data_IF_827284887200
#
_entry.id   IF_827284887200
#
_cell.length_a   1.000
_cell.length_b   1.000
_cell.length_c   1.000
_cell.angle_alpha   90.00
_cell.angle_beta   90.00
_cell.angle_gamma   90.00
#
_symmetry.space_group_name_H-M   'P 1'
#
loop_
_entity.id
_entity.type
_entity.pdbx_description
1 polymer ?
#
# COMPACT_ATOMS: atom_id res chain seq x y z
N UNK A 1 9.22 26.29 7.68
CA UNK A 1 10.57 26.48 6.10
C UNK A 1 11.78 26.74 7.29
N UNK A 2 12.91 26.34 6.18
CA UNK A 2 14.29 26.46 6.42
C UNK A 2 14.23 27.89 6.53
N UNK A 3 15.36 28.22 7.33
CA UNK A 3 15.64 29.65 7.66
C UNK A 3 16.99 29.37 6.68
N UNK A 4 17.69 30.66 5.44
CA UNK A 4 18.42 30.05 4.67
C UNK A 4 18.75 31.48 5.37
N UNK A 5 20.50 31.46 5.68
CA UNK A 5 21.36 32.68 6.39
C UNK A 5 22.35 32.74 5.45
N UNK A 6 22.49 34.03 4.61
CA UNK A 6 23.89 34.06 4.28
C UNK A 6 24.73 34.67 4.96
N UNK A 7 25.68 33.38 4.61
CA UNK A 7 27.33 33.91 5.59
C UNK A 7 28.51 34.26 4.33
N UNK A 8 29.33 34.84 4.62
CA UNK A 8 30.24 35.12 3.73
C UNK A 8 31.49 34.20 4.10
N UNK A 9 31.48 33.46 2.80
CA UNK A 9 32.90 32.39 2.76
C UNK A 9 33.80 32.90 3.04
N UNK A 10 34.71 32.20 3.39
CA UNK A 10 36.71 32.41 2.96
C UNK A 10 37.04 33.43 2.50
N UNK A 11 36.46 33.69 0.95
CA UNK A 11 36.56 34.64 -0.45
C UNK A 11 36.17 35.67 -0.54
N UNK A 12 34.72 36.19 0.26
CA UNK A 12 34.53 37.16 0.51
C UNK A 12 33.10 37.04 0.06
N UNK A 13 32.56 36.04 -0.96
CA UNK A 13 31.36 35.69 -1.55
C UNK A 13 30.06 35.55 -0.63
N UNK A 14 29.13 35.59 -0.97
CA UNK A 14 27.81 35.43 -0.20
C UNK A 14 27.64 33.51 -0.74
N UNK A 15 27.61 33.18 0.59
CA UNK A 15 26.86 31.61 0.28
C UNK A 15 25.88 31.68 1.31
N UNK A 16 24.28 30.77 0.35
CA UNK A 16 23.52 30.66 0.88
C UNK A 16 23.35 29.20 2.38
N UNK A 17 23.46 29.66 3.32
CA UNK A 17 23.92 28.21 3.99
C UNK A 17 22.33 27.88 4.43
N UNK A 18 22.35 26.56 4.33
CA UNK A 18 21.34 25.70 5.47
C UNK A 18 21.45 26.29 6.78
N UNK A 19 21.32 27.54 7.33
CA UNK A 19 20.99 27.24 8.70
C UNK A 19 19.48 26.85 9.45
N UNK A 20 19.83 25.57 10.02
CA UNK A 20 19.35 25.88 11.65
C UNK A 20 18.20 25.99 11.86
N UNK A 21 17.13 26.16 12.26
CA UNK A 21 16.27 25.99 12.97
C UNK A 21 14.74 25.30 12.18
N UNK A 22 15.08 24.31 11.86
CA UNK A 22 13.76 23.83 11.61
C UNK A 22 13.39 22.99 9.88
N UNK A 23 12.74 22.16 9.76
CA UNK A 23 12.82 21.00 8.71
C UNK A 23 12.55 22.22 7.69
N UNK A 24 13.44 21.95 6.76
CA UNK A 24 13.62 22.69 5.32
C UNK A 24 12.24 22.16 4.11
N UNK A 25 11.19 23.03 4.34
CA UNK A 25 10.26 22.97 3.18
C UNK A 25 10.34 22.07 2.14
N UNK A 26 9.12 21.32 1.68
CA UNK A 26 9.73 20.16 0.73
C UNK A 26 9.61 21.07 -0.39
N UNK A 27 9.28 21.68 -0.61
CA UNK A 27 9.10 22.90 -1.97
C UNK A 27 9.95 23.44 -2.31
N UNK A 28 11.08 23.11 -1.55
CA UNK A 28 12.60 24.08 -1.80
C UNK A 28 13.19 23.10 -2.23
N UNK A 29 12.82 22.02 -2.76
CA UNK A 29 14.22 21.16 -3.37
C UNK A 29 13.26 20.02 -3.88
N UNK A 30 11.20 19.80 -3.67
CA UNK A 30 10.83 18.84 -4.61
C UNK A 30 10.17 19.45 -5.52
N UNK A 31 10.08 19.70 -6.62
CA UNK A 31 8.82 20.36 -7.11
C UNK A 31 7.76 19.12 -7.73
N UNK A 32 7.64 18.02 -7.40
CA UNK A 32 6.93 16.72 -7.70
C UNK A 32 5.64 17.04 -6.59
N UNK A 33 4.77 15.78 -7.06
CA UNK A 33 3.64 15.62 -5.82
C UNK A 33 3.89 15.38 -4.93
N UNK A 34 2.61 16.18 -4.05
CA UNK A 34 3.00 15.51 -2.30
C UNK A 34 1.98 14.85 -2.13
N UNK A 35 1.17 14.47 -3.06
CA UNK A 35 -0.29 13.74 -2.90
C UNK A 35 0.11 12.28 -2.25
N UNK A 36 -0.44 11.85 -1.26
CA UNK A 36 -0.22 10.96 -0.78
C UNK A 36 -1.97 10.12 -1.25
N UNK A 37 -0.14 8.55 -1.65
CA UNK A 37 -1.34 7.40 -2.68
C UNK A 37 -2.15 6.81 -2.13
N UNK A 38 -3.14 7.13 -1.91
CA UNK A 38 -4.40 6.14 -1.38
C UNK A 38 -5.38 4.65 -2.07
N UNK A 39 -4.75 3.55 -1.42
CA UNK A 39 -5.22 2.34 -2.80
C UNK A 39 -6.49 1.41 -1.96
N UNK A 40 -7.46 1.33 -2.21
CA UNK A 40 -9.04 0.77 -1.60
C UNK A 40 -8.71 -0.78 -1.90
N UNK A 41 -8.18 -1.56 -0.83
CA UNK A 41 -7.86 -2.50 -0.78
C UNK A 41 -8.92 -3.92 -0.94
N UNK A 42 -10.16 -2.96 0.58
CA UNK A 42 -11.20 -4.04 0.84
C UNK A 42 -12.42 -2.96 0.67
N UNK A 43 -13.14 -3.32 0.72
CA UNK A 43 -14.70 -1.97 1.13
C UNK A 43 -14.58 -1.34 2.76
N UNK A 44 -14.08 -1.89 3.50
CA UNK A 44 -13.28 -1.24 4.94
C UNK A 44 -12.00 -0.86 5.05
N UNK A 45 -11.13 -1.42 3.73
CA UNK A 45 -9.46 -1.20 4.38
C UNK A 45 -8.96 -0.46 3.19
N UNK A 46 -8.43 0.97 2.93
CA UNK A 46 -7.40 1.55 2.32
C UNK A 46 -6.39 1.35 2.79
N UNK A 47 -4.90 1.32 2.21
CA UNK A 47 -3.67 1.33 2.49
C UNK A 47 -3.23 2.70 1.63
N UNK A 48 -2.32 3.45 2.12
CA UNK A 48 -2.23 5.10 1.96
C UNK A 48 -0.38 4.55 1.79
N UNK A 49 0.13 5.01 1.08
CA UNK A 49 1.34 4.87 0.50
C UNK A 49 2.22 6.50 0.78
N UNK A 50 2.65 6.99 1.86
CA UNK A 50 2.97 7.81 2.21
C UNK A 50 4.93 8.30 1.74
N UNK A 51 5.19 7.64 0.86
CA UNK A 51 6.29 7.77 0.33
C UNK A 51 6.65 8.55 -0.77
N UNK A 52 6.96 9.68 -0.64
CA UNK A 52 7.24 10.74 -1.74
C UNK A 52 8.46 11.80 -1.66
N UNK A 53 9.11 12.16 -2.63
CA UNK A 53 10.20 12.75 -3.01
C UNK A 53 10.22 14.05 -1.27
N UNK A 54 9.04 14.05 -0.87
CA UNK A 54 9.03 15.01 -0.03
C UNK A 54 9.03 13.87 1.76
N UNK A 55 9.29 13.53 1.82
CA UNK A 55 9.11 12.56 2.96
C UNK A 55 10.52 12.57 3.87
N UNK A 56 9.98 12.82 5.12
CA UNK A 56 10.73 14.04 6.24
C UNK A 56 12.72 12.88 6.57
N UNK A 57 12.66 11.90 6.09
CA UNK A 57 14.00 10.44 5.83
C UNK A 57 14.86 11.23 4.94
N UNK A 58 13.79 11.55 3.80
CA UNK A 58 14.57 12.49 2.24
C UNK A 58 15.47 13.71 2.89
N UNK A 59 14.20 14.55 3.32
CA UNK A 59 14.55 15.93 3.30
C UNK A 59 15.70 15.96 4.52
N UNK A 60 15.84 15.15 5.55
CA UNK A 60 17.26 14.90 6.05
C UNK A 60 18.71 15.05 5.64
N UNK A 61 18.10 13.68 4.88
CA UNK A 61 19.43 13.10 4.06
C UNK A 61 20.28 14.48 3.39
N UNK A 62 19.30 15.25 2.14
CA UNK A 62 19.44 16.53 1.33
C UNK A 62 20.37 17.67 2.26
N UNK A 63 19.49 17.64 3.69
CA UNK A 63 20.22 18.64 4.27
C UNK A 63 21.57 18.07 5.15
N UNK A 64 21.24 17.14 5.18
CA UNK A 64 22.83 16.33 6.07
C UNK A 64 23.95 16.58 4.89
N UNK A 65 23.52 16.17 3.58
CA UNK A 65 24.75 16.31 2.61
C UNK A 65 24.76 18.02 1.86
N UNK A 66 24.10 18.34 1.88
CA UNK A 66 24.27 19.99 1.56
C UNK A 66 24.98 20.53 2.66
N UNK A 67 24.98 20.48 3.99
CA UNK A 67 25.92 21.01 5.04
C UNK A 67 27.34 20.24 4.61
N UNK A 68 27.74 19.20 4.05
CA UNK A 68 28.90 18.35 3.78
C UNK A 68 29.42 18.93 2.41
N UNK A 69 28.63 19.43 1.72
CA UNK A 69 28.63 20.22 0.16
C UNK A 69 28.95 21.68 0.84
N UNK A 70 28.65 21.98 1.60
CA UNK A 70 28.73 24.08 1.84
C UNK A 70 30.39 24.13 1.64
N UNK A 71 31.75 23.23 1.89
CA UNK A 71 32.86 23.15 1.78
C UNK A 71 33.43 24.39 2.94
N UNK A 72 34.17 25.40 2.98
CA UNK A 72 34.56 26.30 3.61
C UNK A 72 33.62 27.48 3.87
N UNK A 73 33.26 27.77 4.99
CA UNK A 73 31.86 28.94 5.15
C UNK A 73 32.46 29.99 6.13
N UNK A 74 32.97 31.03 5.62
CA UNK A 74 33.75 32.55 6.19
C UNK A 74 34.27 32.21 7.52
N UNK A 75 34.01 32.47 8.64
CA UNK A 75 34.91 32.37 10.00
C UNK A 75 34.62 31.23 10.66
N UNK A 76 33.66 30.28 10.10
CA UNK A 76 33.08 29.04 10.40
C UNK A 76 34.22 27.91 9.73
N UNK A 77 34.63 27.93 9.04
CA UNK A 77 35.96 27.13 8.56
C UNK A 77 34.80 25.62 7.30
N UNK A 78 35.84 24.97 6.94
CA UNK A 78 35.23 23.78 6.25
C UNK A 78 35.02 22.58 7.42
N UNK A 79 34.41 21.41 6.67
CA UNK A 79 34.38 20.35 7.78
C UNK A 79 35.38 19.81 8.26
N UNK A 80 36.56 20.01 7.61
CA UNK A 80 38.28 20.03 8.45
C UNK A 80 38.50 20.86 9.44
N UNK A 81 37.50 21.82 9.21
CA UNK A 81 38.09 23.23 10.72
C UNK A 81 37.20 22.99 11.85
N UNK A 82 35.58 22.71 11.34
CA UNK A 82 34.64 22.87 11.99
C UNK A 82 34.18 21.79 12.17
N UNK A 83 34.34 20.84 13.43
CA UNK A 83 33.81 19.70 13.65
C UNK A 83 32.40 19.63 14.30
N UNK A 84 31.79 20.43 14.64
CA UNK A 84 30.22 21.00 14.86
C UNK A 84 29.71 20.30 13.46
N UNK A 85 29.74 20.67 12.39
CA UNK A 85 29.56 21.20 11.37
C UNK A 85 29.26 19.03 10.96
N UNK A 86 30.80 18.90 10.85
CA UNK A 86 30.63 17.02 10.48
C UNK A 86 29.86 16.08 11.36
N UNK A 87 29.74 16.84 12.32
CA UNK A 87 28.61 16.12 13.83
C UNK A 87 27.29 16.47 13.44
N UNK A 88 26.72 17.86 12.79
CA UNK A 88 25.72 18.12 12.55
C UNK A 88 24.62 17.10 11.14
N UNK A 89 25.86 16.93 10.69
CA UNK A 89 25.51 16.38 9.20
C UNK A 89 25.04 14.84 9.26
N UNK A 90 26.07 14.18 10.58
CA UNK A 90 26.08 12.90 10.70
C UNK A 90 24.92 12.66 11.18
N UNK A 91 24.75 13.47 12.42
CA UNK A 91 23.28 13.37 12.97
C UNK A 91 21.93 13.14 12.09
N UNK A 92 21.95 13.98 10.94
CA UNK A 92 21.13 14.18 10.16
C UNK A 92 21.02 13.36 9.40
N UNK A 93 22.09 12.51 8.73
CA UNK A 93 22.49 11.27 8.07
C UNK A 93 21.56 10.10 9.09
N UNK A 94 22.28 10.28 10.05
CA UNK A 94 21.69 8.98 11.17
C UNK A 94 19.92 9.21 11.40
N UNK A 95 19.95 10.19 11.68
CA UNK A 95 18.21 10.92 11.71
C UNK A 95 17.54 10.37 10.70
N UNK A 96 17.93 10.69 9.25
CA UNK A 96 17.18 10.15 7.85
C UNK A 96 17.24 8.65 7.60
N UNK A 97 18.32 8.20 8.31
CA UNK A 97 18.20 6.47 7.63
C UNK A 97 17.79 5.74 9.03
N UNK A 98 17.71 5.79 10.46
CA UNK A 98 17.37 5.40 11.66
C UNK A 98 16.13 6.08 12.12
N UNK A 99 15.18 5.21 12.71
CA UNK A 99 13.98 5.64 13.83
C UNK A 99 14.21 6.44 14.64
N UNK A 100 15.41 5.88 15.07
CA UNK A 100 15.53 5.99 16.66
C UNK A 100 17.38 6.65 16.55
N UNK A 101 17.34 7.89 16.95
CA UNK A 101 18.93 8.81 16.91
C UNK A 101 19.57 8.78 18.03
N UNK A 102 21.22 8.37 18.67
CA UNK A 102 20.90 9.10 20.06
C UNK A 102 21.68 10.30 19.69
N UNK A 103 21.78 11.14 20.59
CA UNK A 103 22.24 12.46 20.71
C UNK A 103 20.54 13.43 20.80
N UNK A 104 21.21 14.82 20.51
CA UNK A 104 20.36 15.71 20.40
C UNK A 104 20.51 16.28 18.89
N UNK A 105 19.59 16.86 18.62
CA UNK A 105 18.98 17.51 17.51
C UNK A 105 19.98 18.42 17.35
N UNK A 106 21.10 18.54 16.23
CA UNK A 106 21.46 20.16 16.02
C UNK A 106 20.69 21.24 15.79
N UNK A 107 19.55 21.38 15.69
CA UNK A 107 18.91 22.27 15.02
C UNK A 107 17.32 22.48 15.54
N UNK A 108 17.35 21.93 17.07
CA UNK A 108 16.09 21.99 17.54
C UNK A 108 15.35 20.72 17.31
N UNK A 109 14.01 20.62 17.15
CA UNK A 109 13.17 19.51 16.97
C UNK A 109 12.85 19.55 15.27
N UNK A 110 13.76 17.76 15.29
CA UNK A 110 13.59 17.79 14.18
C UNK A 110 11.98 16.72 13.73
N UNK A 111 11.66 16.88 12.43
CA UNK A 111 10.50 16.11 12.01
C UNK A 111 10.56 14.47 12.20
N UNK A 112 9.73 13.89 12.84
CA UNK A 112 9.40 12.44 12.76
C UNK A 112 9.33 12.21 11.06
N UNK A 113 10.07 10.56 11.37
CA UNK A 113 10.10 10.25 9.66
C UNK A 113 11.59 9.87 9.55
N UNK A 114 11.98 8.29 9.15
CA UNK A 114 12.95 8.03 8.42
C UNK A 114 13.04 6.75 7.64
N UNK A 115 14.10 6.73 6.79
CA UNK A 115 13.42 5.87 5.75
C UNK A 115 13.69 4.33 6.31
N UNK A 116 13.93 3.85 7.46
CA UNK A 116 13.29 2.81 8.54
C UNK A 116 12.40 2.56 8.54
N UNK A 117 11.53 3.73 9.14
CA UNK A 117 10.23 3.90 9.05
C UNK A 117 9.23 3.68 8.12
N UNK A 118 9.77 4.54 7.05
CA UNK A 118 9.32 4.01 5.59
C UNK A 118 8.88 2.74 5.05
N UNK A 119 9.95 2.13 5.35
CA UNK A 119 10.66 0.59 5.27
C UNK A 119 9.31 -0.24 6.02
N UNK A 120 9.20 0.02 7.33
CA UNK A 120 7.81 -0.61 8.55
C UNK A 120 6.67 -0.42 7.39
N UNK A 121 6.81 0.53 7.75
CA UNK A 121 5.06 0.78 7.11
C UNK A 121 4.98 0.11 5.45
N UNK A 122 5.69 0.64 4.66
CA UNK A 122 5.58 -0.17 3.41
C UNK A 122 5.42 -1.84 3.68
N UNK A 123 6.30 -2.62 4.85
CA UNK A 123 6.15 -4.02 5.03
C UNK A 123 4.92 -4.26 5.52
N UNK A 124 4.07 -3.25 6.55
CA UNK A 124 2.82 -3.41 6.93
C UNK A 124 2.10 -3.46 5.73
N UNK A 125 1.84 -2.53 5.30
CA UNK A 125 0.81 -2.73 3.81
C UNK A 125 1.09 -3.33 2.89
N UNK A 126 2.27 -4.60 2.74
CA UNK A 126 2.71 -5.51 2.24
C UNK A 126 1.94 -6.66 2.65
N UNK A 127 1.86 -6.51 4.27
CA UNK A 127 1.44 -7.99 4.73
C UNK A 127 -0.24 -7.73 4.37
N UNK A 128 -0.71 -6.57 4.55
CA UNK A 128 -2.04 -6.20 4.69
C UNK A 128 -2.58 -6.67 3.30
N UNK A 129 -1.92 -6.67 2.46
CA UNK A 129 -2.52 -6.63 0.79
C UNK A 129 -2.53 -8.34 1.00
N UNK A 130 -1.42 -8.95 0.76
CA UNK A 130 -1.39 -10.82 1.07
C UNK A 130 -2.57 -11.32 1.83
N UNK A 131 -2.73 -10.45 3.41
CA UNK A 131 -3.80 -10.96 4.03
C UNK A 131 -5.04 -10.64 2.98
N UNK A 132 -5.37 -9.76 2.49
CA UNK A 132 -6.71 -9.43 1.76
C UNK A 132 -6.75 -9.97 0.55
N UNK A 133 -5.16 -10.72 -0.19
CA UNK A 133 -5.63 -11.51 -1.85
C UNK A 133 -5.82 -13.03 -0.73
N UNK A 134 -5.43 -13.56 -0.10
CA UNK A 134 -5.54 -14.52 0.72
C UNK A 134 -6.96 -14.54 1.26
N UNK A 135 -7.89 -13.73 1.61
CA UNK A 135 -9.36 -13.52 2.07
C UNK A 135 -9.97 -13.75 1.17
N UNK A 136 -9.75 -13.14 0.00
CA UNK A 136 -10.63 -12.92 -1.28
C UNK A 136 -10.54 -14.55 -2.20
N UNK A 137 -8.96 -14.83 -2.17
CA UNK A 137 -9.31 -16.25 -2.35
C UNK A 137 -10.30 -17.07 -2.25
N UNK A 138 -10.06 -17.23 -0.64
CA UNK A 138 -11.02 -17.99 0.03
C UNK A 138 -12.43 -17.68 -0.13
N UNK A 139 -12.84 -16.59 -0.36
CA UNK A 139 -14.18 -16.47 -0.69
C UNK A 139 -14.62 -16.53 -1.85
N UNK A 140 -13.77 -16.50 -3.13
CA UNK A 140 -13.70 -16.90 -4.21
C UNK A 140 -14.26 -18.38 -4.25
N UNK A 141 -13.25 -19.12 -3.84
CA UNK A 141 -13.43 -20.50 -3.73
C UNK A 141 -14.72 -21.01 -2.73
N UNK A 142 -14.85 -20.17 -1.56
CA UNK A 142 -16.59 -21.23 -1.18
C UNK A 142 -17.83 -20.14 -1.84
N UNK A 143 -17.58 -19.36 -3.02
CA UNK A 143 -18.71 -18.95 -3.84
C UNK A 143 -18.58 -20.13 -5.05
N UNK A 144 -17.29 -20.25 -5.30
CA UNK A 144 -17.16 -21.21 -7.01
C UNK A 144 -18.12 -22.72 -6.27
N UNK A 145 -17.50 -23.25 -4.71
CA UNK A 145 -17.91 -24.48 -4.50
C UNK A 145 -19.86 -24.60 -4.08
N UNK A 146 -20.19 -23.24 -3.61
CA UNK A 146 -21.73 -22.90 -2.93
C UNK A 146 -22.52 -22.91 -4.48
N UNK A 147 -21.68 -22.31 -5.56
CA UNK A 147 -22.63 -22.56 -6.92
C UNK A 147 -22.45 -23.77 -7.62
N UNK A 148 -21.61 -24.73 -7.34
CA UNK A 148 -21.37 -25.94 -8.10
C UNK A 148 -22.09 -26.81 -6.71
N UNK A 149 -22.28 -26.43 -5.76
CA UNK A 149 -23.39 -27.20 -4.94
C UNK A 149 -24.81 -27.28 -5.34
N UNK A 150 -25.19 -26.42 -5.73
CA UNK A 150 -26.83 -25.55 -6.21
C UNK A 150 -26.93 -26.28 -7.79
N UNK A 151 -25.96 -26.06 -8.37
CA UNK A 151 -25.71 -26.58 -9.67
C UNK A 151 -25.93 -28.05 -9.85
N UNK A 152 -25.22 -28.84 -9.02
CA UNK A 152 -25.58 -30.21 -8.97
C UNK A 152 -26.52 -30.74 -8.42
N UNK A 153 -27.19 -29.94 -7.36
CA UNK A 153 -28.51 -30.10 -6.45
C UNK A 153 -29.27 -30.05 -7.62
N UNK A 154 -29.59 -28.89 -8.14
CA UNK A 154 -30.73 -28.48 -9.81
C UNK A 154 -30.73 -29.57 -10.88
N UNK A 155 -29.41 -30.37 -10.70
CA UNK A 155 -29.18 -31.24 -12.06
C UNK A 155 -30.10 -32.46 -11.17
N UNK A 156 -29.40 -32.88 -10.00
CA UNK A 156 -30.16 -34.19 -9.89
C UNK A 156 -31.34 -34.15 -9.54
N UNK A 157 -32.04 -33.30 -9.22
CA UNK A 157 -33.57 -32.99 -8.93
C UNK A 157 -34.30 -32.75 -10.80
N UNK A 158 -33.48 -32.22 -11.55
CA UNK A 158 -34.34 -31.98 -13.41
C UNK A 158 -33.92 -33.30 -13.55
N UNK A 159 -33.17 -34.32 -13.30
CA UNK A 159 -33.22 -36.28 -13.44
C UNK A 159 -34.18 -36.40 -12.58
N UNK A 160 -33.95 -36.38 -11.40
CA UNK A 160 -35.63 -37.26 -10.61
C UNK A 160 -36.59 -36.97 -11.47
N UNK A 161 -37.23 -35.84 -12.16
CA UNK A 161 -38.75 -35.07 -12.18
C UNK A 161 -38.64 -35.80 -13.68
N UNK A 162 -37.49 -35.73 -14.67
CA UNK A 162 -37.44 -36.30 -16.16
C UNK A 162 -38.17 -37.78 -15.98
N UNK A 163 -37.12 -38.45 -14.93
CA UNK A 163 -37.48 -39.94 -14.40
C UNK A 163 -38.86 -39.97 -13.80
N UNK A 164 -39.75 -39.12 -13.47
CA UNK A 164 -40.86 -39.38 -12.86
C UNK A 164 -41.98 -39.15 -13.79
N UNK A 165 -41.70 -37.97 -15.20
CA UNK A 165 -42.31 -37.76 -15.88
C UNK A 165 -41.98 -38.89 -16.98
N UNK A 166 -41.29 -39.48 -17.31
CA UNK A 166 -41.01 -40.64 -18.25
C UNK A 166 -42.10 -41.99 -17.34
N UNK A 167 -42.08 -42.58 -16.77
CA UNK A 167 -42.65 -43.21 -15.83
C UNK A 167 -44.14 -42.70 -15.66
N UNK A 168 -44.71 -41.55 -15.77
CA UNK A 168 -46.04 -41.50 -15.36
C UNK A 168 -46.54 -41.42 -16.80
N UNK A 169 -45.69 -41.16 -18.32
CA UNK A 169 -46.11 -41.15 -19.29
C UNK A 169 -46.11 -42.84 -19.71
N UNK A 170 -45.17 -43.42 -19.44
CA UNK A 170 -45.34 -45.10 -19.87
C UNK A 170 -46.50 -45.74 -18.71
N UNK A 171 -47.22 -45.29 -17.82
CA UNK A 171 -47.98 -45.50 -17.34
C UNK A 171 -49.26 -45.11 -18.01
N UNK A 172 -49.37 -43.92 -18.47
CA UNK A 172 -50.40 -43.69 -19.31
C UNK A 172 -50.90 -44.16 -20.69
N UNK A 173 -49.45 -44.53 -21.30
CA UNK A 173 -49.49 -44.96 -22.11
C UNK A 173 -49.96 -47.43 -22.39
N UNK A 174 -49.95 -47.56 -20.87
CA UNK A 174 -50.29 -48.95 -20.52
C UNK A 174 -52.02 -48.44 -20.54
N UNK A 175 -52.44 -47.74 -20.04
CA UNK A 175 -54.02 -47.64 -19.58
C UNK A 175 -54.19 -47.33 -20.91
N UNK A 176 -53.76 -46.42 -21.72
CA UNK A 176 -54.64 -46.20 -22.71
C UNK A 176 -54.83 -47.53 -23.80
N UNK A 177 -53.41 -48.46 -23.54
CA UNK A 177 -53.35 -49.72 -24.32
C UNK A 177 -54.40 -50.58 -23.70
N UNK A 178 -54.94 -50.67 -22.38
CA UNK A 178 -55.43 -52.05 -22.04
C UNK A 178 -57.38 -51.07 -22.34
N UNK A 179 -57.44 -49.66 -22.39
CA UNK A 179 -58.79 -49.21 -23.04
C UNK A 179 -58.77 -49.56 -23.99
N UNK A 180 -58.15 -49.67 -24.91
CA UNK A 180 -58.06 -50.43 -26.60
C UNK A 180 -58.67 -51.47 -26.73
N UNK A 181 -57.84 -52.49 -25.61
CA UNK A 181 -58.05 -54.19 -25.52
C UNK A 181 -60.11 -54.02 -25.24
N UNK A 182 -59.86 -53.60 -24.21
CA UNK A 182 -61.09 -53.68 -23.56
C UNK A 182 -62.97 -52.93 -24.16
N UNK A 183 -62.14 -51.92 -25.21
CA UNK A 183 -62.94 -51.71 -26.40
C UNK A 183 -63.42 -52.01 -27.41
N UNK A 184 -62.27 -53.30 -27.78
CA UNK A 184 -62.26 -54.27 -28.95
C UNK A 184 -63.17 -55.61 -28.27
N UNK A 185 -62.78 -55.89 -27.12
CA UNK A 185 -63.84 -57.15 -26.77
C UNK A 185 -65.32 -56.78 -26.41
N UNK A 186 -65.48 -55.54 -26.27
CA UNK A 186 -66.70 -55.30 -26.32
C UNK A 186 -67.74 -54.75 -27.30
N UNK A 187 -67.37 -54.78 -28.67
CA UNK A 187 -67.99 -54.84 -29.84
C UNK A 187 -68.11 -55.99 -30.41
N UNK A 188 -67.18 -57.17 -30.51
CA UNK A 188 -67.39 -58.12 -30.87
C UNK A 188 -68.69 -59.27 -30.10
#
# INVERSE_FOLDING_TARGET
GATLTNETNVTGAEIEVYSVAGTVSATSYFSGDQTTLTHRVDSDRSISLDLTGAHPGIEKAIRGLSIILQGAIGTEGGLDQNTDRSGQAMYLMDAALERTVAGTPPFGTETAGSIEQAQIDLGFSRVLINTTNLLHRDFIGFFENSITDIENVSSTEAITELLDNQRSLEASFQVFARIRELSLTNFI
#
